data_IF_492596720798
#
_entry.id   IF_492596720798
#
_cell.length_a   1.000
_cell.length_b   1.000
_cell.length_c   1.000
_cell.angle_alpha   90.00
_cell.angle_beta   90.00
_cell.angle_gamma   90.00
#
_symmetry.space_group_name_H-M   'P 1'
#
loop_
_entity.id
_entity.type
_entity.pdbx_description
1 polymer ?
#
# COMPACT_ATOMS: atom_id res chain seq x y z
N UNK A 1 -33.88 11.60 -2.12
CA UNK A 1 -35.17 10.79 -1.82
C UNK A 1 -36.23 11.98 -2.67
N UNK A 2 -36.27 11.65 -4.02
CA UNK A 2 -37.10 11.87 -4.97
C UNK A 2 -37.78 11.46 -5.81
N UNK A 3 -38.93 11.16 -5.49
CA UNK A 3 -39.96 9.50 -6.63
C UNK A 3 -40.59 10.63 -7.55
N UNK A 4 -40.42 10.16 -8.93
CA UNK A 4 -41.48 10.90 -10.19
C UNK A 4 -41.77 9.91 -10.87
N UNK A 5 -43.34 9.87 -10.26
CA UNK A 5 -44.44 9.23 -10.64
C UNK A 5 -45.17 10.39 -11.30
N UNK A 6 -45.56 10.61 -12.48
CA UNK A 6 -46.72 10.82 -13.07
C UNK A 6 -47.00 10.81 -14.63
N UNK A 7 -48.33 10.49 -15.09
CA UNK A 7 -48.99 9.89 -15.82
C UNK A 7 -50.00 10.55 -17.27
N UNK A 8 -50.28 10.04 -18.11
CA UNK A 8 -51.39 11.06 -19.08
C UNK A 8 -50.75 11.79 -20.15
N UNK A 9 -51.42 11.87 -21.60
CA UNK A 9 -52.37 11.09 -21.64
C UNK A 9 -52.54 11.11 -23.42
N UNK A 10 -53.82 10.20 -24.03
CA UNK A 10 -54.19 10.21 -24.90
C UNK A 10 -54.15 9.85 -26.78
N UNK A 11 -54.90 9.61 -27.47
CA UNK A 11 -55.37 9.05 -27.77
C UNK A 11 -56.24 9.28 -28.92
N UNK A 12 -55.55 8.19 -30.17
CA UNK A 12 -56.68 8.97 -31.58
C UNK A 12 -56.71 7.67 -32.52
N UNK A 13 -58.02 6.78 -32.75
CA UNK A 13 -58.04 6.10 -33.74
C UNK A 13 -58.68 6.21 -35.03
N UNK A 14 -58.11 5.66 -36.09
CA UNK A 14 -59.39 5.57 -36.93
C UNK A 14 -59.08 3.94 -37.92
N UNK A 15 -60.25 3.41 -38.44
CA UNK A 15 -60.81 2.34 -38.89
C UNK A 15 -60.76 1.92 -39.77
N UNK A 16 -60.72 0.80 -40.47
CA UNK A 16 -60.29 -0.18 -41.50
C UNK A 16 -60.44 -1.72 -41.75
N UNK A 17 -61.08 -2.71 -41.01
CA UNK A 17 -61.87 -3.23 -41.88
C UNK A 17 -61.23 -4.75 -42.94
N UNK A 18 -60.81 -5.83 -43.25
CA UNK A 18 -60.68 -7.21 -43.79
C UNK A 18 -60.20 -8.09 -43.29
N UNK A 19 -61.26 -9.37 -43.17
CA UNK A 19 -61.16 -10.37 -42.60
C UNK A 19 -60.49 -11.19 -43.76
N UNK A 20 -59.16 -11.86 -43.48
CA UNK A 20 -59.57 -13.73 -43.98
C UNK A 20 -58.45 -14.11 -43.54
N UNK A 21 -58.64 -15.93 -42.93
CA UNK A 21 -57.67 -16.62 -42.28
C UNK A 21 -57.18 -16.91 -43.45
N UNK A 22 -55.74 -17.45 -43.10
CA UNK A 22 -54.93 -18.34 -43.96
C UNK A 22 -53.91 -19.30 -43.33
N UNK A 23 -53.88 -20.10 -42.12
CA UNK A 23 -53.11 -21.39 -41.68
C UNK A 23 -52.25 -21.75 -42.84
N UNK A 24 -50.77 -21.91 -42.75
CA UNK A 24 -50.24 -22.86 -42.74
C UNK A 24 -48.20 -22.85 -42.13
N UNK A 25 -47.72 -23.62 -41.88
CA UNK A 25 -46.85 -24.01 -41.26
C UNK A 25 -45.35 -23.41 -41.97
N UNK A 26 -44.62 -23.91 -40.98
CA UNK A 26 -43.02 -24.01 -40.81
C UNK A 26 -42.12 -24.89 -42.31
N UNK A 27 -41.27 -24.08 -42.70
CA UNK A 27 -39.89 -24.50 -43.02
C UNK A 27 -39.15 -23.69 -43.02
N UNK A 28 -37.93 -24.14 -42.78
CA UNK A 28 -36.42 -24.55 -42.97
C UNK A 28 -35.48 -23.12 -43.33
N UNK A 29 -33.84 -22.81 -42.97
CA UNK A 29 -32.96 -24.26 -42.47
C UNK A 29 -32.12 -23.16 -41.96
N UNK A 30 -31.29 -23.43 -40.86
CA UNK A 30 -29.90 -23.15 -40.89
C UNK A 30 -28.47 -23.58 -41.88
N UNK A 31 -27.32 -23.18 -41.51
CA UNK A 31 -26.81 -22.12 -40.71
C UNK A 31 -25.59 -21.29 -41.16
N UNK A 32 -24.56 -21.21 -39.70
CA UNK A 32 -23.58 -20.03 -40.17
C UNK A 32 -23.50 -18.84 -40.33
N UNK A 33 -22.88 -18.28 -38.96
CA UNK A 33 -21.45 -18.12 -38.49
C UNK A 33 -20.69 -16.92 -39.42
N UNK A 34 -20.83 -15.58 -39.31
CA UNK A 34 -20.16 -14.71 -39.52
C UNK A 34 -19.53 -13.96 -38.20
N UNK A 35 -18.67 -13.74 -37.63
CA UNK A 35 -17.60 -13.34 -36.49
C UNK A 35 -17.23 -11.74 -36.43
N UNK A 36 -17.50 -10.51 -35.80
CA UNK A 36 -17.10 -10.05 -34.86
C UNK A 36 -16.37 -8.69 -35.76
N UNK A 37 -17.02 -7.82 -34.97
CA UNK A 37 -15.46 -6.47 -34.83
C UNK A 37 -16.58 -5.63 -34.07
N UNK A 38 -16.26 -4.70 -33.19
CA UNK A 38 -16.76 -3.48 -32.63
C UNK A 38 -17.41 -4.03 -30.98
N UNK A 39 -16.66 -3.39 -29.66
CA UNK A 39 -15.82 -2.19 -29.86
C UNK A 39 -14.64 -2.76 -28.59
N UNK A 40 -13.91 -2.27 -28.32
CA UNK A 40 -12.60 -2.31 -27.76
C UNK A 40 -12.36 -1.15 -27.36
N UNK A 41 -11.94 -1.04 -25.74
CA UNK A 41 -11.33 0.09 -24.96
C UNK A 41 -12.85 1.15 -24.71
N UNK A 42 -13.05 1.37 -22.82
CA UNK A 42 -12.80 2.49 -22.32
C UNK A 42 -12.61 1.60 -20.82
N UNK A 43 -11.71 0.93 -20.23
CA UNK A 43 -11.42 0.32 -19.09
C UNK A 43 -10.52 1.61 -18.83
N UNK A 44 -10.97 2.75 -18.04
CA UNK A 44 -10.53 3.48 -17.20
C UNK A 44 -10.93 3.17 -15.52
N UNK A 45 -9.78 1.65 -15.40
CA UNK A 45 -9.54 1.70 -13.88
C UNK A 45 -8.33 2.49 -12.97
N UNK A 46 -9.24 3.47 -12.87
CA UNK A 46 -9.00 4.34 -11.78
C UNK A 46 -8.02 3.53 -10.84
N UNK A 47 -6.40 2.96 -10.89
CA UNK A 47 -6.14 2.96 -9.59
C UNK A 47 -6.24 3.62 -8.24
N UNK A 48 -7.23 3.23 -7.69
CA UNK A 48 -7.37 3.49 -6.35
C UNK A 48 -6.20 3.60 -5.57
N UNK A 49 -5.32 4.85 -5.67
CA UNK A 49 -4.34 4.27 -4.57
C UNK A 49 -5.03 4.95 -3.10
N UNK A 50 -5.15 3.83 -2.24
CA UNK A 50 -5.24 3.57 -1.19
C UNK A 50 -4.93 4.24 -0.57
N UNK A 51 -5.45 5.46 0.13
CA UNK A 51 -5.12 6.00 1.06
C UNK A 51 -4.55 5.12 2.22
N UNK A 52 -3.27 5.25 2.80
CA UNK A 52 -3.18 4.59 4.03
C UNK A 52 -3.03 5.18 4.89
N UNK A 53 -4.35 5.74 5.12
CA UNK A 53 -4.93 6.42 6.78
C UNK A 53 -5.25 5.49 7.91
N UNK A 54 -3.61 5.40 8.61
CA UNK A 54 -3.40 4.24 9.30
C UNK A 54 -1.84 4.13 9.96
N UNK A 55 -1.54 4.63 11.18
CA UNK A 55 -0.14 4.71 11.41
C UNK A 55 -0.10 3.10 11.04
N UNK A 56 1.71 3.30 10.34
CA UNK A 56 2.47 2.25 9.47
C UNK A 56 2.22 0.88 10.45
N UNK A 57 1.43 0.08 10.38
CA UNK A 57 1.47 -1.10 11.28
C UNK A 57 2.73 -2.18 10.84
N UNK A 58 3.78 -1.99 11.14
CA UNK A 58 4.61 -2.78 11.30
C UNK A 58 4.82 -4.07 12.35
N UNK A 59 4.60 -5.06 11.66
CA UNK A 59 4.33 -6.17 12.60
C UNK A 59 5.61 -6.18 14.07
N UNK A 60 5.09 -7.06 14.98
CA UNK A 60 6.09 -7.03 16.13
C UNK A 60 7.03 -8.21 15.53
N UNK A 61 8.37 -8.30 15.98
CA UNK A 61 9.69 -8.97 15.42
C UNK A 61 11.08 -8.15 15.57
N UNK A 62 11.70 -8.73 15.21
CA UNK A 62 13.46 -8.48 15.35
C UNK A 62 14.14 -8.64 13.60
N UNK A 63 15.01 -7.19 13.58
CA UNK A 63 15.21 -7.01 12.05
C UNK A 63 16.76 -6.04 12.90
N UNK A 64 17.93 -6.98 11.80
CA UNK A 64 19.45 -6.70 11.89
C UNK A 64 19.29 -5.55 10.20
N UNK A 65 20.08 -4.79 10.13
CA UNK A 65 20.32 -3.83 9.46
C UNK A 65 21.19 -4.43 8.25
N UNK A 66 20.73 -4.47 7.22
CA UNK A 66 21.46 -5.23 6.00
C UNK A 66 22.27 -4.10 4.59
N UNK A 67 21.50 -2.80 4.51
CA UNK A 67 22.05 -1.95 3.51
C UNK A 67 21.88 -0.70 4.53
N UNK A 68 22.54 0.02 4.53
CA UNK A 68 22.49 1.89 4.68
C UNK A 68 23.24 2.51 3.08
N UNK A 69 22.77 2.85 2.33
CA UNK A 69 23.31 3.66 1.29
C UNK A 69 24.22 4.93 1.82
N UNK A 70 25.85 4.54 1.24
CA UNK A 70 26.58 5.55 1.50
C UNK A 70 27.49 4.57 2.81
N UNK A 71 27.17 3.56 2.95
CA UNK A 71 27.60 3.18 4.49
C UNK A 71 28.25 1.41 4.04
N UNK A 72 29.23 1.64 4.76
CA UNK A 72 29.85 -0.28 4.94
C UNK A 72 29.80 -0.69 6.48
N UNK A 73 28.74 -1.80 6.26
CA UNK A 73 27.86 -2.13 7.21
C UNK A 73 28.68 -3.24 8.36
N UNK A 74 29.33 -3.56 9.64
CA UNK A 74 30.36 -4.53 10.09
C UNK A 74 29.05 -5.21 10.36
N UNK A 75 29.44 -6.93 10.24
CA UNK A 75 28.13 -7.79 11.08
C UNK A 75 28.20 -7.58 12.38
N UNK A 76 29.73 -6.92 13.17
CA UNK A 76 29.26 -6.99 14.82
C UNK A 76 28.90 -5.41 15.54
N UNK A 77 28.90 -5.00 14.57
CA UNK A 77 27.95 -3.53 15.01
C UNK A 77 26.77 -2.93 14.19
N UNK A 78 26.10 -3.62 12.64
CA UNK A 78 24.98 -3.26 12.18
C UNK A 78 23.69 -2.84 13.23
N UNK A 79 23.36 -2.20 12.90
CA UNK A 79 22.08 -1.56 14.07
C UNK A 79 20.96 -3.04 13.93
N UNK A 80 20.61 -2.84 14.81
CA UNK A 80 19.48 -3.71 15.07
C UNK A 80 17.84 -2.51 15.22
N UNK A 81 16.68 -3.62 15.43
CA UNK A 81 15.30 -3.13 15.68
C UNK A 81 14.76 -4.36 15.90
N UNK A 82 14.02 -4.18 17.15
CA UNK A 82 12.76 -5.13 17.39
C UNK A 82 11.84 -4.49 17.52
N UNK A 83 10.98 -4.57 17.06
CA UNK A 83 9.27 -4.25 17.27
C UNK A 83 8.74 -4.95 18.28
N UNK A 84 7.93 -4.18 19.38
CA UNK A 84 7.68 -5.01 19.99
C UNK A 84 5.78 -4.72 20.05
N UNK A 85 4.90 -5.75 20.57
CA UNK A 85 3.20 -5.82 20.46
C UNK A 85 2.89 -4.52 20.65
N UNK A 86 3.20 -3.91 22.01
CA UNK A 86 2.64 -2.39 22.13
C UNK A 86 2.70 -1.35 21.34
N UNK A 87 4.03 -1.43 20.31
CA UNK A 87 4.09 -0.32 19.33
C UNK A 87 5.40 0.17 19.69
N UNK A 88 5.76 -0.20 20.91
CA UNK A 88 7.15 0.46 21.27
C UNK A 88 8.33 -0.53 20.42
N UNK A 89 9.95 0.73 19.99
CA UNK A 89 10.51 -0.32 19.41
C UNK A 89 11.75 0.08 19.87
N UNK A 90 12.24 -1.02 19.96
CA UNK A 90 13.77 -0.51 20.85
C UNK A 90 15.30 -1.52 19.86
N UNK A 91 16.37 -1.22 19.83
CA UNK A 91 17.59 -1.67 19.52
C UNK A 91 19.07 -1.36 19.76
N UNK A 92 19.95 -1.65 18.92
CA UNK A 92 21.43 -1.07 18.97
C UNK A 92 21.22 0.02 17.62
N UNK A 93 21.45 1.11 17.73
CA UNK A 93 22.12 1.67 16.84
C UNK A 93 23.46 1.46 16.24
N UNK A 94 24.31 0.66 16.97
CA UNK A 94 25.57 0.05 16.42
C UNK A 94 26.77 0.35 17.77
N UNK A 95 26.57 2.09 18.38
CA UNK A 95 27.38 2.15 18.82
C UNK A 95 26.17 2.61 20.66
N UNK A 96 25.32 3.23 20.55
CA UNK A 96 24.34 3.67 21.43
C UNK A 96 23.05 2.32 21.36
N UNK A 97 22.92 2.54 22.98
CA UNK A 97 21.08 1.43 23.06
C UNK A 97 20.36 2.84 22.28
N UNK A 98 19.08 2.42 21.26
CA UNK A 98 17.91 3.26 21.58
C UNK A 98 16.76 2.76 21.77
N UNK A 99 15.53 3.52 21.75
CA UNK A 99 13.88 3.25 21.90
C UNK A 99 13.51 4.37 20.94
N UNK A 100 12.02 4.23 20.63
CA UNK A 100 11.03 5.19 19.77
C UNK A 100 9.56 3.82 19.90
N UNK A 101 8.51 4.86 19.65
CA UNK A 101 7.53 4.30 19.25
C UNK A 101 6.80 4.65 17.43
N UNK A 102 6.43 3.54 17.50
CA UNK A 102 5.69 3.70 16.38
C UNK A 102 4.47 4.29 15.79
N UNK A 103 4.27 5.18 15.40
CA UNK A 103 3.28 6.66 15.19
C UNK A 103 4.06 7.89 14.78
N UNK A 104 3.37 8.43 14.15
CA UNK A 104 4.01 10.03 14.00
C UNK A 104 3.37 10.65 15.05
N UNK A 105 4.03 12.32 15.49
CA UNK A 105 3.56 13.57 16.26
C UNK A 105 2.42 13.80 15.76
N UNK A 106 1.78 14.42 16.11
CA UNK A 106 0.47 14.77 15.45
C UNK A 106 0.85 16.14 14.30
N UNK A 107 1.74 16.91 14.34
CA UNK A 107 2.28 17.67 13.70
C UNK A 107 3.60 17.40 12.58
N UNK A 108 3.45 15.79 12.74
CA UNK A 108 4.54 15.20 11.68
C UNK A 108 3.23 13.53 11.87
N UNK A 109 2.10 13.19 11.21
CA UNK A 109 1.57 12.34 11.09
C UNK A 109 1.53 11.48 10.22
N UNK A 110 2.44 11.63 9.30
CA UNK A 110 3.13 10.62 8.27
C UNK A 110 4.43 9.66 8.72
N UNK A 111 4.67 10.42 9.59
CA UNK A 111 6.38 9.89 10.70
C UNK A 111 6.23 8.42 11.01
N UNK A 112 6.87 7.58 11.05
CA UNK A 112 7.31 6.08 11.14
C UNK A 112 7.23 6.19 12.83
N UNK A 113 7.70 6.49 12.93
CA UNK A 113 8.73 7.04 14.38
C UNK A 113 8.87 7.94 14.98
N UNK A 114 8.22 8.24 16.29
CA UNK A 114 8.19 9.40 17.27
C UNK A 114 9.32 9.11 18.84
N UNK A 115 9.76 9.96 19.12
CA UNK A 115 10.30 10.02 20.73
C UNK A 115 11.21 9.11 20.18
N UNK A 116 12.65 9.55 19.64
CA UNK A 116 13.59 8.59 19.04
C UNK A 116 14.34 8.97 20.29
N UNK A 117 14.69 8.36 21.59
CA UNK A 117 15.87 8.23 22.63
C UNK A 117 17.29 7.50 22.48
N UNK A 118 18.22 7.42 22.73
CA UNK A 118 19.25 6.98 22.60
C UNK A 118 20.31 7.52 23.73
N UNK A 119 21.56 6.33 24.34
CA UNK A 119 22.00 6.52 25.46
C UNK A 119 23.49 7.09 24.88
N UNK A 120 24.30 7.91 25.62
CA UNK A 120 24.96 8.76 24.56
C UNK A 120 26.49 8.23 24.99
N UNK A 121 27.10 7.09 24.37
CA UNK A 121 28.23 6.21 24.84
C UNK A 121 29.15 7.10 23.65
N UNK A 122 30.25 7.07 23.90
CA UNK A 122 31.65 7.16 22.39
C UNK A 122 31.74 6.44 21.67
N UNK A 123 31.87 6.21 20.50
CA UNK A 123 32.55 4.40 19.98
C UNK A 123 33.65 5.05 19.03
N UNK A 124 33.74 4.18 17.94
CA UNK A 124 34.75 4.55 16.72
C UNK A 124 34.12 4.89 16.02
N UNK A 125 34.68 5.80 15.43
CA UNK A 125 33.81 7.47 14.34
C UNK A 125 33.45 6.99 13.18
N UNK A 126 33.66 5.54 12.76
CA UNK A 126 33.16 5.25 11.61
C UNK A 126 31.70 4.55 12.00
N UNK A 127 31.34 3.60 13.36
CA UNK A 127 30.35 3.62 13.89
C UNK A 127 29.21 4.41 14.11
N UNK A 128 30.08 5.28 14.80
CA UNK A 128 29.32 6.43 15.35
C UNK A 128 28.60 7.07 14.06
N UNK A 129 29.03 7.34 13.11
CA UNK A 129 28.57 7.58 11.66
C UNK A 129 27.49 6.99 10.98
N UNK A 130 27.58 5.82 10.90
CA UNK A 130 26.57 4.50 10.83
C UNK A 130 25.41 4.87 11.35
N UNK A 131 25.43 5.01 12.94
CA UNK A 131 24.10 5.10 13.47
C UNK A 131 23.83 6.30 13.27
N UNK A 132 24.01 7.35 13.44
CA UNK A 132 23.94 8.76 12.97
C UNK A 132 23.46 8.88 11.80
N UNK A 133 23.61 7.84 10.94
CA UNK A 133 22.47 7.73 9.46
C UNK A 133 21.63 6.95 10.16
N UNK A 134 21.53 6.07 10.71
CA UNK A 134 20.46 5.30 10.89
C UNK A 134 19.46 6.34 12.12
N UNK A 135 19.98 7.25 12.68
CA UNK A 135 18.68 7.49 13.78
C UNK A 135 18.41 8.78 12.80
N UNK A 136 19.18 9.35 11.70
CA UNK A 136 18.02 10.45 10.49
C UNK A 136 17.37 9.57 9.61
N UNK A 137 17.81 8.45 9.33
CA UNK A 137 16.34 7.42 8.97
C UNK A 137 15.35 6.87 9.54
N UNK A 138 15.64 6.76 10.59
CA UNK A 138 14.20 6.46 11.62
C UNK A 138 13.57 7.92 11.71
N UNK A 139 14.21 9.04 11.65
CA UNK A 139 13.61 10.29 11.51
C UNK A 139 12.71 10.65 10.82
N UNK A 140 13.03 10.11 9.34
CA UNK A 140 12.44 10.71 8.01
C UNK A 140 11.66 9.33 7.43
N UNK A 141 12.17 7.69 7.80
CA UNK A 141 10.71 7.16 7.63
C UNK A 141 9.30 7.44 7.83
N UNK A 142 8.96 7.26 6.46
CA UNK A 142 7.05 7.74 6.41
C UNK A 142 6.56 6.41 5.99
N UNK A 143 7.66 5.45 5.31
CA UNK A 143 6.75 4.20 5.17
C UNK A 143 7.55 2.87 5.12
N UNK A 144 6.85 1.71 5.26
CA UNK A 144 7.88 0.64 5.64
C UNK A 144 7.33 -0.57 4.45
N UNK A 145 7.94 -1.25 4.32
CA UNK A 145 7.60 -2.59 3.18
C UNK A 145 7.93 -3.97 3.68
N UNK A 146 7.46 -5.01 4.64
CA UNK A 146 7.92 -6.17 4.72
C UNK A 146 8.05 -7.11 3.66
N UNK A 147 8.90 -7.93 2.79
CA UNK A 147 8.94 -8.71 2.07
C UNK A 147 9.65 -9.82 1.90
N UNK A 148 9.10 -11.74 2.17
CA UNK A 148 10.78 -12.20 2.21
C UNK A 148 11.27 -11.96 3.09
N UNK A 149 11.21 -12.00 4.59
CA UNK A 149 11.89 -11.39 5.56
C UNK A 149 12.96 -10.25 5.44
N UNK A 150 12.75 -9.57 4.29
CA UNK A 150 13.35 -8.38 4.24
C UNK A 150 12.54 -7.46 4.68
N UNK A 151 13.06 -6.34 5.20
CA UNK A 151 12.09 -5.11 5.74
C UNK A 151 12.83 -3.65 5.27
N UNK A 152 12.32 -2.91 4.43
CA UNK A 152 12.84 -1.99 3.84
C UNK A 152 11.76 -0.33 4.51
N UNK A 153 12.71 0.57 5.06
CA UNK A 153 12.50 1.58 5.65
C UNK A 153 12.32 2.81 3.92
N UNK A 154 11.35 3.49 4.17
CA UNK A 154 11.04 4.29 2.76
C UNK A 154 10.62 5.48 2.93
N UNK A 155 11.15 6.88 2.66
CA UNK A 155 11.39 8.34 2.72
C UNK A 155 10.37 8.88 1.22
N UNK A 156 9.54 9.18 0.99
CA UNK A 156 9.25 9.86 0.07
C UNK A 156 9.50 8.83 -1.30
N UNK A 157 9.19 7.36 -0.97
CA UNK A 157 8.95 6.37 -1.97
C UNK A 157 10.45 5.60 -2.28
N UNK A 158 11.46 6.40 -2.12
CA UNK A 158 12.59 5.81 -1.81
C UNK A 158 12.83 4.93 -0.37
N UNK A 159 14.00 3.51 -0.84
CA UNK A 159 14.39 3.06 0.01
C UNK A 159 15.83 4.11 1.30
N UNK A 160 15.51 4.07 2.29
CA UNK A 160 16.65 4.48 2.81
C UNK A 160 17.49 3.86 3.81
N UNK A 161 16.85 2.75 4.03
CA UNK A 161 17.11 1.17 4.95
C UNK A 161 17.10 -0.07 5.00
N UNK A 162 17.75 -0.69 4.68
CA UNK A 162 17.02 -2.37 4.50
C UNK A 162 17.29 -3.28 5.63
N UNK A 163 16.26 -4.06 6.08
CA UNK A 163 16.63 -5.15 7.40
C UNK A 163 16.61 -6.55 6.92
N UNK A 164 17.46 -7.51 7.75
CA UNK A 164 16.92 -8.74 7.21
C UNK A 164 16.21 -9.23 8.39
N UNK A 165 14.67 -10.21 9.00
CA UNK A 165 14.43 -10.42 9.79
C UNK A 165 15.67 -11.23 10.87
N UNK A 166 16.05 -10.98 11.79
CA UNK A 166 16.83 -11.84 13.00
C UNK A 166 16.08 -12.69 13.67
N UNK A 167 15.94 -14.04 13.88
CA UNK A 167 16.02 -14.99 14.75
C UNK A 167 16.68 -14.68 15.77
N UNK A 168 16.40 -13.79 16.75
CA UNK A 168 17.62 -13.99 17.94
C UNK A 168 17.42 -15.04 18.93
#
# INVERSE_FOLDING_TARGET
>A
MWVILCDTHAGARAHGSGRTRGADPMAYAKPALLIVLGVLLASLGACATGERTGPPNLAAGSWRMSQMPGFELSPDASPTMTVHEDGRVSGSGGVNRYSTRLGGPEERPTAMFHHIAATKMAGDPDRMAVEQAFFEALSRADDAVVRNGTLELKSEGRTIATFRQSRE
#
